data_IF_171982808170
#
_entry.id   IF_171982808170
#
_cell.length_a   1.000
_cell.length_b   1.000
_cell.length_c   1.000
_cell.angle_alpha   90.00
_cell.angle_beta   90.00
_cell.angle_gamma   90.00
#
_symmetry.space_group_name_H-M   'P 1'
#
loop_
_entity.id
_entity.type
_entity.pdbx_description
1 polymer ?
#
# COMPACT_ATOMS: atom_id res chain seq x y z
N UNK A 1 4.02 19.00 -22.16
CA UNK A 1 3.15 17.51 -21.68
C UNK A 1 2.58 17.95 -20.14
N UNK A 2 1.36 17.48 -20.17
CA UNK A 2 0.01 16.91 -19.41
C UNK A 2 0.41 16.81 -18.33
N UNK A 3 0.15 17.41 -16.95
CA UNK A 3 0.82 17.14 -15.30
C UNK A 3 -0.21 17.50 -14.72
N UNK A 4 -0.91 16.91 -13.63
CA UNK A 4 -2.08 17.38 -12.48
C UNK A 4 -1.09 17.91 -11.23
N UNK A 5 -1.23 18.85 -10.87
CA UNK A 5 0.13 19.57 -10.05
C UNK A 5 -0.95 20.41 -8.79
N UNK A 6 0.09 20.02 -7.43
CA UNK A 6 -0.47 20.54 -6.69
C UNK A 6 0.62 22.06 -6.37
N UNK A 7 -0.07 23.40 -6.39
CA UNK A 7 0.34 24.40 -6.58
C UNK A 7 0.42 25.21 -4.76
N UNK A 8 -0.30 24.52 -4.12
CA UNK A 8 -0.85 25.53 -2.73
C UNK A 8 -0.85 24.03 -1.69
N UNK A 9 -0.70 23.75 -0.13
CA UNK A 9 -0.94 22.86 0.24
C UNK A 9 -2.77 22.92 0.16
N UNK A 10 -3.52 21.69 0.26
CA UNK A 10 -4.86 21.53 0.36
C UNK A 10 -5.40 20.25 -0.11
N UNK A 11 -6.48 20.26 0.14
CA UNK A 11 -7.04 18.65 -0.40
C UNK A 11 -7.37 18.17 -2.00
N UNK A 12 -8.07 17.27 -2.22
CA UNK A 12 -7.90 16.80 -3.58
C UNK A 12 -8.40 17.93 -5.26
N UNK A 13 -9.45 18.83 -4.36
CA UNK A 13 -9.98 19.58 -5.82
C UNK A 13 -9.02 21.32 -5.56
N UNK A 14 -7.89 21.27 -5.12
CA UNK A 14 -6.70 22.35 -5.35
C UNK A 14 -6.08 21.95 -6.22
N UNK A 15 -6.14 20.55 -6.62
CA UNK A 15 -4.83 20.11 -7.34
C UNK A 15 -5.56 21.16 -9.12
N UNK A 16 -4.56 21.39 -9.59
CA UNK A 16 -4.75 21.44 -11.05
C UNK A 16 -3.90 20.92 -12.62
N UNK A 17 -4.66 20.76 -13.81
CA UNK A 17 -4.44 20.48 -14.70
C UNK A 17 -3.29 21.65 -15.67
N UNK A 18 -2.05 21.36 -15.27
CA UNK A 18 -0.96 22.11 -16.24
C UNK A 18 -0.60 21.37 -17.85
N UNK A 19 0.02 22.44 -17.86
CA UNK A 19 0.98 22.20 -19.14
C UNK A 19 2.13 22.35 -19.19
N UNK A 20 3.17 21.75 -18.79
CA UNK A 20 4.66 21.82 -18.50
C UNK A 20 5.18 21.75 -19.31
N UNK A 21 6.70 21.58 -19.44
CA UNK A 21 8.00 20.91 -20.72
C UNK A 21 8.07 19.34 -20.21
N UNK A 22 8.28 18.86 -20.81
CA UNK A 22 8.81 17.34 -20.52
C UNK A 22 10.29 17.30 -20.06
N UNK A 23 10.17 16.51 -18.91
CA UNK A 23 11.98 15.86 -18.11
C UNK A 23 12.62 15.11 -19.39
N UNK A 24 13.79 15.70 -19.58
CA UNK A 24 14.51 14.71 -19.51
C UNK A 24 15.48 14.22 -18.69
N UNK A 25 15.69 12.73 -18.95
CA UNK A 25 16.80 11.83 -18.17
C UNK A 25 18.03 12.45 -18.07
N UNK A 26 18.51 12.67 -16.53
CA UNK A 26 20.14 12.90 -16.06
C UNK A 26 20.71 12.09 -16.16
N UNK A 27 22.03 11.89 -15.28
CA UNK A 27 22.71 10.43 -16.06
C UNK A 27 21.86 9.52 -14.91
N UNK A 28 22.34 8.11 -15.53
CA UNK A 28 21.89 7.55 -14.10
C UNK A 28 20.47 7.21 -14.13
N UNK A 29 19.59 7.67 -14.77
CA UNK A 29 18.18 8.17 -14.57
C UNK A 29 17.22 7.57 -15.95
N UNK A 30 15.88 6.79 -15.89
CA UNK A 30 14.72 6.35 -17.13
C UNK A 30 13.89 7.35 -16.98
N UNK A 31 13.55 7.72 -18.28
CA UNK A 31 12.85 8.35 -18.66
C UNK A 31 11.04 7.48 -19.05
N UNK A 32 10.40 7.76 -18.34
CA UNK A 32 9.22 7.09 -18.42
C UNK A 32 7.80 7.73 -19.15
N UNK A 33 7.53 7.41 -20.11
CA UNK A 33 6.08 7.25 -20.71
C UNK A 33 5.08 6.79 -19.40
N UNK A 34 4.60 7.33 -18.65
CA UNK A 34 3.61 6.90 -18.35
C UNK A 34 2.20 6.13 -18.48
N UNK A 35 1.57 5.10 -18.47
CA UNK A 35 0.41 4.56 -18.90
C UNK A 35 -0.67 4.61 -17.44
N UNK A 36 0.04 4.53 -16.71
CA UNK A 36 -1.01 4.74 -15.26
C UNK A 36 -0.18 4.88 -14.05
N UNK A 37 -1.23 5.28 -13.54
CA UNK A 37 -0.60 5.78 -11.71
C UNK A 37 -1.38 5.04 -10.66
N UNK A 38 -0.65 4.35 -9.93
CA UNK A 38 -1.43 3.73 -8.83
C UNK A 38 -1.68 5.05 -7.53
N UNK A 39 -3.05 5.17 -7.37
CA UNK A 39 -3.07 6.11 -6.03
C UNK A 39 -2.73 5.35 -5.07
N UNK A 40 -2.37 5.61 -3.87
CA UNK A 40 -1.89 5.47 -2.49
C UNK A 40 -2.39 6.99 -1.53
N UNK A 41 -2.28 5.86 -0.12
CA UNK A 41 -2.60 7.15 0.81
C UNK A 41 -1.89 8.44 1.06
N UNK A 42 -0.76 8.06 1.40
CA UNK A 42 0.01 8.63 1.10
C UNK A 42 -0.29 10.29 -0.03
N UNK A 43 -0.89 10.03 -1.52
CA UNK A 43 -1.06 10.97 -1.94
C UNK A 43 -1.62 11.93 -1.10
N UNK A 44 -2.78 11.10 -0.77
CA UNK A 44 -3.88 12.43 0.63
C UNK A 44 -3.00 13.00 1.47
N UNK A 45 -1.99 12.38 2.09
CA UNK A 45 -1.23 13.52 3.02
C UNK A 45 -0.33 14.53 2.47
N UNK A 46 0.62 13.73 1.29
CA UNK A 46 1.84 14.69 0.62
C UNK A 46 0.72 16.31 0.37
N UNK A 47 -0.37 16.33 -0.15
CA UNK A 47 -0.86 17.13 -1.02
C UNK A 47 -1.42 18.30 0.06
N UNK A 48 -1.48 17.72 1.29
CA UNK A 48 -1.80 18.57 2.22
C UNK A 48 -0.88 19.09 3.30
N UNK A 49 0.64 18.86 2.96
CA UNK A 49 1.83 18.72 3.65
C UNK A 49 1.84 17.98 5.14
N UNK A 50 0.67 17.09 5.14
CA UNK A 50 0.88 16.16 6.58
C UNK A 50 1.70 14.86 6.43
N UNK A 51 2.62 14.42 5.23
CA UNK A 51 3.75 13.47 5.09
C UNK A 51 4.74 13.77 5.26
N UNK A 52 5.70 12.51 5.85
CA UNK A 52 6.95 12.96 6.06
C UNK A 52 7.94 13.77 5.23
N UNK A 53 7.36 13.36 3.76
CA UNK A 53 8.28 13.96 2.38
C UNK A 53 7.51 15.25 2.18
N UNK A 54 8.15 16.51 1.92
CA UNK A 54 7.13 17.30 1.71
C UNK A 54 7.74 17.91 0.02
N UNK A 55 7.57 17.63 -1.07
CA UNK A 55 8.02 17.97 -2.13
C UNK A 55 8.00 19.31 -2.45
N UNK A 56 9.15 20.35 -3.11
CA UNK A 56 8.84 21.63 -3.04
C UNK A 56 7.69 22.14 -4.68
N UNK A 57 6.63 22.96 -4.03
CA UNK A 57 5.66 23.10 -4.65
C UNK A 57 6.13 24.20 -6.10
N UNK A 58 5.85 23.89 -7.31
CA UNK A 58 4.56 22.67 -7.93
C UNK A 58 5.18 21.42 -7.84
N UNK A 59 4.34 20.48 -7.27
CA UNK A 59 4.54 19.21 -7.73
C UNK A 59 3.10 18.25 -8.14
N UNK A 60 3.48 16.96 -8.67
CA UNK A 60 2.83 16.53 -9.26
C UNK A 60 2.79 15.22 -8.06
N UNK A 61 1.44 14.90 -7.96
CA UNK A 61 1.25 13.75 -6.67
C UNK A 61 1.52 12.06 -7.44
N UNK A 62 1.39 11.24 -6.79
CA UNK A 62 1.54 9.72 -7.18
C UNK A 62 2.84 9.10 -6.82
N UNK A 63 3.04 7.90 -6.55
CA UNK A 63 4.29 7.62 -5.43
C UNK A 63 4.21 6.20 -6.39
N UNK A 64 3.70 5.93 -7.73
CA UNK A 64 3.76 4.24 -8.39
C UNK A 64 2.96 4.55 -10.02
N UNK A 65 4.21 4.15 -10.70
CA UNK A 65 3.36 4.03 -12.10
C UNK A 65 3.66 2.94 -12.90
N UNK A 66 3.05 2.96 -14.14
CA UNK A 66 3.77 2.29 -15.17
C UNK A 66 3.92 2.38 -16.56
N UNK A 67 4.97 2.11 -17.44
CA UNK A 67 4.76 2.94 -18.78
C UNK A 67 5.59 2.06 -19.43
N UNK A 68 6.42 2.76 -20.49
CA UNK A 68 7.17 2.63 -21.24
C UNK A 68 8.28 3.10 -21.32
N UNK A 69 9.82 2.86 -21.37
CA UNK A 69 10.98 3.52 -21.16
C UNK A 69 11.11 4.58 -22.55
N UNK A 70 11.17 5.77 -22.28
CA UNK A 70 11.09 6.54 -23.70
C UNK A 70 11.88 7.07 -24.14
N UNK A 71 13.45 7.17 -22.57
CA UNK A 71 14.29 7.51 -23.14
C UNK A 71 15.49 6.87 -22.15
N UNK A 72 16.35 6.66 -22.08
CA UNK A 72 17.86 6.57 -21.02
C UNK A 72 19.08 7.57 -21.06
N UNK A 73 19.11 7.57 -19.85
CA UNK A 73 20.41 8.84 -19.24
C UNK A 73 21.85 8.27 -19.55
N UNK A 74 22.53 8.92 -19.31
CA UNK A 74 23.85 8.84 -19.61
C UNK A 74 24.29 7.68 -18.22
N UNK A 75 25.37 6.68 -18.57
CA UNK A 75 25.45 5.54 -17.55
C UNK A 75 24.91 4.32 -17.27
N UNK A 76 23.28 4.69 -17.73
CA UNK A 76 22.03 3.45 -17.61
C UNK A 76 22.85 2.57 -18.61
N UNK A 77 22.84 1.19 -17.54
CA UNK A 77 22.58 0.16 -18.40
C UNK A 77 21.00 -0.96 -17.76
N UNK A 78 20.87 -1.87 -18.95
CA UNK A 78 19.59 -3.01 -18.57
C UNK A 78 18.55 -2.60 -18.82
N UNK A 79 18.42 -1.21 -19.94
CA UNK A 79 17.15 -0.87 -20.19
C UNK A 79 17.40 0.10 -21.34
N UNK A 80 16.10 -0.25 -22.37
CA UNK A 80 15.87 0.54 -23.62
C UNK A 80 14.83 0.93 -23.77
N UNK A 81 14.78 2.04 -24.93
CA UNK A 81 13.69 2.65 -25.17
C UNK A 81 12.55 1.23 -25.93
N UNK A 82 11.26 1.46 -25.34
CA UNK A 82 10.09 0.53 -25.45
C UNK A 82 9.86 -0.57 -24.40
N UNK A 83 10.87 -0.76 -23.12
CA UNK A 83 10.94 -1.61 -22.04
C UNK A 83 9.52 -1.28 -21.70
N UNK A 84 8.90 -2.30 -21.34
CA UNK A 84 7.73 -2.09 -19.79
C UNK A 84 8.31 -2.00 -18.82
N UNK A 85 7.94 -1.30 -18.04
CA UNK A 85 8.45 -0.86 -16.26
C UNK A 85 7.22 -0.82 -15.69
N UNK A 86 7.49 -0.80 -14.56
CA UNK A 86 6.98 0.31 -13.00
C UNK A 86 8.00 0.32 -12.43
N UNK A 87 7.90 1.24 -11.78
CA UNK A 87 8.71 2.06 -10.76
C UNK A 87 8.35 2.95 -9.85
N UNK A 88 9.01 2.93 -8.42
CA UNK A 88 8.29 3.56 -7.40
C UNK A 88 8.85 5.30 -7.29
N UNK A 89 7.78 5.84 -7.13
CA UNK A 89 8.41 7.60 -6.99
C UNK A 89 8.42 7.69 -5.39
N UNK A 90 8.97 8.88 -5.21
CA UNK A 90 7.90 10.01 -4.14
C UNK A 90 7.02 10.60 -4.24
N UNK A 91 7.17 11.26 -5.58
CA UNK A 91 5.79 12.18 -6.33
C UNK A 91 6.67 12.29 -7.58
N UNK A 92 5.26 12.64 -8.85
CA UNK A 92 5.60 13.02 -9.68
C UNK A 92 4.89 12.02 -11.03
N UNK A 93 3.64 11.01 -10.22
CA UNK A 93 2.94 9.90 -11.12
C UNK A 93 2.22 10.44 -11.91
N UNK A 94 1.58 12.04 -11.46
CA UNK A 94 0.49 12.17 -12.21
C UNK A 94 0.38 13.20 -13.26
N UNK A 95 1.40 12.56 -14.22
CA UNK A 95 1.77 13.63 -15.38
C UNK A 95 2.35 12.30 -16.45
N UNK A 96 2.33 12.69 -17.98
CA UNK A 96 2.14 12.23 -19.16
C UNK A 96 3.87 11.23 -18.63
N UNK A 97 4.77 12.19 -18.30
CA UNK A 97 6.44 11.45 -18.07
C UNK A 97 6.79 12.03 -17.28
N UNK A 98 7.83 11.17 -16.85
CA UNK A 98 8.84 11.19 -15.28
C UNK A 98 10.73 10.63 -15.44
N UNK A 99 11.24 11.37 -14.74
CA UNK A 99 12.59 11.03 -14.90
C UNK A 99 13.00 10.19 -13.78
N UNK A 100 13.20 9.17 -13.79
CA UNK A 100 13.19 8.03 -12.45
C UNK A 100 15.00 7.02 -12.35
N UNK A 101 15.67 7.81 -10.75
CA UNK A 101 16.18 6.42 -11.04
C UNK A 101 16.57 4.91 -11.28
N UNK A 102 17.36 4.58 -12.65
CA UNK A 102 17.25 3.40 -12.70
C UNK A 102 17.10 2.47 -11.86
N UNK A 103 17.71 2.35 -10.56
CA UNK A 103 17.76 1.43 -9.28
C UNK A 103 16.19 1.30 -8.96
N UNK A 104 15.37 2.25 -9.08
CA UNK A 104 14.10 2.30 -9.14
C UNK A 104 12.71 1.90 -9.85
N UNK A 105 13.07 1.20 -10.83
CA UNK A 105 12.83 1.29 -12.35
C UNK A 105 12.74 -0.79 -12.02
N UNK A 106 11.60 -1.16 -12.66
CA UNK A 106 11.48 -2.51 -12.57
C UNK A 106 10.70 -3.25 -13.76
N UNK A 107 11.13 -3.86 -14.35
CA UNK A 107 10.81 -4.40 -15.44
C UNK A 107 9.44 -5.32 -15.49
N UNK A 108 8.57 -4.65 -16.15
CA UNK A 108 6.71 -5.48 -16.06
C UNK A 108 6.76 -6.78 -16.89
N UNK A 109 6.89 -7.59 -15.96
CA UNK A 109 6.60 -8.91 -17.19
C UNK A 109 5.63 -8.98 -17.73
N UNK A 110 5.80 -9.41 -19.02
CA UNK A 110 4.83 -9.63 -20.11
C UNK A 110 3.21 -10.45 -20.00
N UNK A 111 2.59 -9.85 -20.52
CA UNK A 111 0.72 -10.26 -19.86
C UNK A 111 0.13 -9.72 -18.91
N UNK A 112 0.85 -8.58 -17.93
CA UNK A 112 0.70 -7.69 -17.06
C UNK A 112 0.06 -6.46 -17.56
N UNK A 113 -0.78 -6.18 -17.19
CA UNK A 113 -1.16 -4.68 -17.81
C UNK A 113 -0.39 -3.65 -16.89
N UNK A 114 -0.34 -2.34 -17.48
CA UNK A 114 0.39 -1.12 -16.92
C UNK A 114 -0.54 -0.77 -15.65
N UNK A 115 -1.84 -1.29 -15.82
CA UNK A 115 -2.93 -0.58 -14.45
C UNK A 115 -2.20 -1.50 -13.16
N UNK A 116 -2.25 -2.96 -13.36
CA UNK A 116 -1.32 -3.71 -11.93
C UNK A 116 0.10 -3.90 -12.28
N UNK A 117 0.98 -2.99 -13.29
CA UNK A 117 2.16 -2.93 -12.51
C UNK A 117 2.43 -1.75 -11.65
N UNK A 118 1.21 -0.94 -11.93
CA UNK A 118 0.85 0.91 -11.09
C UNK A 118 0.35 0.57 -9.55
N UNK A 119 -0.09 -0.58 -9.83
CA UNK A 119 -1.00 -0.97 -8.35
C UNK A 119 -0.52 -1.84 -7.10
N UNK A 120 0.71 -2.52 -7.73
CA UNK A 120 1.07 -3.40 -6.44
C UNK A 120 2.74 -3.47 -5.74
N UNK A 121 3.41 -2.32 -6.36
CA UNK A 121 4.83 -2.40 -6.08
C UNK A 121 4.52 -1.50 -4.46
N UNK A 122 3.95 -0.59 -4.49
CA UNK A 122 3.68 0.11 -3.22
C UNK A 122 3.12 -0.47 -1.79
N UNK A 123 2.15 -1.05 -2.50
CA UNK A 123 0.80 -2.16 -1.37
C UNK A 123 1.36 -3.44 -1.22
N UNK A 124 1.48 -4.17 -2.21
CA UNK A 124 2.54 -5.26 -2.01
C UNK A 124 3.88 -5.66 -1.09
N UNK A 125 4.25 -4.38 -2.14
CA UNK A 125 5.97 -4.29 -1.56
C UNK A 125 6.25 -4.09 0.31
N UNK A 126 4.87 -3.41 0.40
CA UNK A 126 4.54 -2.96 1.86
C UNK A 126 4.47 -4.41 2.83
N UNK A 127 3.38 -5.24 1.78
CA UNK A 127 2.87 -6.13 2.69
C UNK A 127 4.06 -7.22 2.97
N UNK A 128 4.63 -7.64 1.39
CA UNK A 128 5.63 -8.68 1.12
C UNK A 128 6.98 -8.46 2.27
N UNK A 129 7.24 -6.98 2.85
CA UNK A 129 8.34 -6.77 3.67
C UNK A 129 7.66 -7.12 5.09
N UNK A 130 6.35 -6.55 5.06
CA UNK A 130 5.86 -6.22 6.47
C UNK A 130 5.83 -7.89 7.08
N UNK A 131 5.01 -9.01 5.92
CA UNK A 131 5.17 -10.26 6.38
C UNK A 131 6.18 -11.19 6.39
N UNK A 132 6.91 -10.83 5.47
CA UNK A 132 8.16 -11.82 5.35
C UNK A 132 9.31 -11.58 6.29
N UNK A 133 9.68 -10.10 6.21
CA UNK A 133 11.05 -9.55 6.84
C UNK A 133 10.55 -9.14 8.13
N UNK A 134 9.48 -8.64 8.40
CA UNK A 134 9.50 -8.06 10.30
C UNK A 134 8.75 -9.13 10.83
N UNK A 135 7.67 -9.54 10.33
CA UNK A 135 6.82 -10.70 11.18
C UNK A 135 7.47 -11.97 10.73
N UNK A 136 7.98 -12.31 10.01
CA UNK A 136 8.73 -13.80 9.52
C UNK A 136 7.06 -14.49 10.06
N UNK A 137 6.33 -14.30 8.77
CA UNK A 137 4.80 -14.98 9.39
C UNK A 137 5.15 -16.58 8.45
N UNK A 138 4.41 -17.28 9.30
CA UNK A 138 5.14 -19.12 9.00
C UNK A 138 3.66 -19.89 8.41
N UNK A 139 3.22 -20.06 8.18
CA UNK A 139 2.24 -21.11 7.52
C UNK A 139 1.44 -21.83 8.73
N UNK A 140 0.43 -21.51 8.69
CA UNK A 140 -0.70 -21.94 10.27
C UNK A 140 -0.85 -20.91 11.13
N UNK A 141 0.27 -20.09 10.80
CA UNK A 141 -0.04 -18.70 12.16
C UNK A 141 -1.52 -18.21 11.42
N UNK A 142 -2.13 -17.38 12.82
CA UNK A 142 -3.14 -16.70 12.29
C UNK A 142 -2.72 -15.52 12.61
N UNK A 143 -3.09 -14.77 11.09
CA UNK A 143 -2.68 -12.99 10.82
C UNK A 143 -4.28 -12.29 10.64
N UNK A 144 -4.25 -11.31 11.70
CA UNK A 144 -5.60 -10.72 11.73
C UNK A 144 -5.21 -9.40 11.23
N UNK A 145 -5.63 -8.77 10.06
CA UNK A 145 -5.65 -7.77 9.25
C UNK A 145 -6.82 -6.81 9.20
N UNK A 146 -6.20 -5.70 9.64
CA UNK A 146 -7.17 -4.58 10.08
C UNK A 146 -7.29 -3.63 8.62
N UNK A 147 -8.42 -3.07 8.03
CA UNK A 147 -8.46 -2.17 7.34
C UNK A 147 -8.52 -3.50 6.12
N UNK A 148 -8.53 -4.64 5.45
CA UNK A 148 -8.56 -5.49 4.84
C UNK A 148 -9.31 -5.64 3.41
N UNK A 149 -9.80 -4.76 3.39
CA UNK A 149 -10.58 -3.86 1.99
C UNK A 149 -9.68 -3.09 1.33
N UNK A 150 -9.05 -2.17 2.44
CA UNK A 150 -8.10 -1.40 1.18
C UNK A 150 -6.83 -1.80 0.15
N UNK A 151 -6.21 -0.64 -0.33
CA UNK A 151 -4.82 -1.62 -0.89
C UNK A 151 -3.92 -2.17 -0.08
N UNK A 152 -3.23 -1.87 1.08
CA UNK A 152 -2.26 -2.37 1.58
C UNK A 152 -2.95 -3.48 2.37
N UNK A 153 -4.48 -3.52 3.30
CA UNK A 153 -4.69 -4.36 3.79
C UNK A 153 -4.71 -5.78 2.98
N UNK A 154 -5.64 -5.30 1.31
CA UNK A 154 -6.33 -6.62 0.77
C UNK A 154 -4.75 -7.40 0.11
N UNK A 155 -3.94 -6.20 -0.03
CA UNK A 155 -2.57 -7.28 -0.34
C UNK A 155 -1.88 -8.20 0.42
N UNK A 156 -2.03 -7.57 2.11
CA UNK A 156 -1.55 -8.37 3.59
C UNK A 156 -2.54 -9.76 3.13
N UNK A 157 -4.10 -9.25 2.81
CA UNK A 157 -5.10 -10.96 2.78
C UNK A 157 -4.23 -12.13 1.70
N UNK A 158 -4.03 -11.32 0.28
CA UNK A 158 -4.09 -12.26 -0.60
C UNK A 158 -2.03 -13.07 -0.19
N UNK A 159 -1.63 -11.94 0.13
CA UNK A 159 0.11 -12.36 0.49
C UNK A 159 -0.19 -13.50 1.66
N UNK A 160 -0.31 -12.62 3.01
CA UNK A 160 -0.87 -14.14 3.83
C UNK A 160 -1.29 -15.58 3.54
N UNK A 161 -2.30 -15.50 2.58
CA UNK A 161 -2.80 -16.57 1.94
C UNK A 161 -1.80 -17.40 1.18
N UNK A 162 -1.50 -16.69 0.56
CA UNK A 162 -0.23 -17.19 -0.28
C UNK A 162 0.72 -18.04 0.61
N UNK A 163 1.22 -17.19 1.52
CA UNK A 163 2.19 -17.65 2.34
C UNK A 163 1.85 -19.01 3.41
N UNK A 164 0.59 -19.03 3.32
CA UNK A 164 -0.16 -20.52 4.34
C UNK A 164 -0.56 -19.99 5.70
N UNK A 165 -0.72 -18.95 5.68
CA UNK A 165 -1.45 -18.38 7.18
C UNK A 165 -2.89 -18.48 7.43
N UNK A 166 -3.83 -18.86 8.00
CA UNK A 166 -4.94 -18.26 8.32
C UNK A 166 -5.37 -16.86 8.72
N UNK A 167 -6.08 -16.28 7.89
CA UNK A 167 -6.47 -15.00 7.38
C UNK A 167 -7.78 -14.64 7.96
N UNK A 168 -7.17 -14.01 8.95
CA UNK A 168 -8.81 -13.22 9.74
C UNK A 168 -8.49 -11.76 9.32
N UNK A 169 -9.68 -10.86 8.52
CA UNK A 169 -10.31 -9.79 7.81
C UNK A 169 -10.84 -9.35 8.20
N UNK A 170 -10.40 -7.73 8.88
CA UNK A 170 -11.70 -6.58 9.85
C UNK A 170 -11.57 -5.55 9.09
N UNK A 171 -12.93 -5.68 8.69
CA UNK A 171 -13.83 -4.64 7.81
C UNK A 171 -14.64 -3.97 7.94
N UNK A 172 -15.32 -2.92 7.69
CA UNK A 172 -16.19 -1.67 7.97
C UNK A 172 -17.87 -2.10 7.82
N UNK A 173 -17.71 -2.86 6.54
CA UNK A 173 -19.07 -3.86 6.47
C UNK A 173 -19.07 -4.68 5.48
N UNK A 174 -20.54 -5.26 4.90
CA UNK A 174 -20.47 -6.19 4.11
C UNK A 174 -19.85 -7.08 2.77
N UNK A 175 -19.94 -5.66 1.83
CA UNK A 175 -19.45 -4.95 0.85
C UNK A 175 -17.68 -5.66 0.92
N UNK A 176 -17.22 -4.82 1.83
CA UNK A 176 -15.57 -5.21 2.63
C UNK A 176 -15.32 -6.30 2.78
N UNK A 177 -16.19 -6.95 3.66
CA UNK A 177 -15.91 -8.43 3.72
C UNK A 177 -16.18 -9.51 2.60
N UNK A 178 -17.47 -9.08 1.88
CA UNK A 178 -17.35 -10.53 1.03
C UNK A 178 -16.10 -9.88 -0.12
N UNK A 179 -15.39 -8.83 -0.28
CA UNK A 179 -14.20 -8.57 -1.15
C UNK A 179 -12.87 -9.28 -0.50
N UNK A 180 -12.81 -9.38 1.04
CA UNK A 180 -11.88 -9.96 1.60
C UNK A 180 -12.09 -11.54 1.76
N UNK A 181 -12.40 -12.04 1.33
CA UNK A 181 -13.08 -13.91 1.48
C UNK A 181 -12.70 -13.70 0.00
N UNK A 182 -13.40 -12.84 -0.88
CA UNK A 182 -13.16 -13.20 -2.18
C UNK A 182 -11.36 -13.17 -2.51
N UNK A 183 -10.94 -12.32 -1.55
CA UNK A 183 -9.23 -12.42 -1.65
C UNK A 183 -8.49 -13.13 -1.25
N UNK A 184 -9.31 -14.54 -0.29
CA UNK A 184 -8.75 -15.71 0.46
C UNK A 184 -8.75 -15.46 2.09
N UNK A 185 -9.36 -14.17 2.86
CA UNK A 185 -9.70 -14.20 3.81
C UNK A 185 -10.11 -15.79 4.37
N UNK A 186 -10.00 -16.52 5.72
CA UNK A 186 -10.56 -17.31 5.76
C UNK A 186 -11.71 -17.02 6.97
N UNK A 187 -11.96 -15.82 7.83
CA UNK A 187 -12.35 -15.27 8.27
C UNK A 187 -12.59 -13.26 8.55
N UNK A 188 -13.76 -13.24 8.51
CA UNK A 188 -14.00 -11.64 8.46
C UNK A 188 -15.01 -10.97 9.99
N UNK A 189 -14.28 -10.05 10.07
CA UNK A 189 -14.86 -9.32 11.33
C UNK A 189 -15.22 -7.91 11.13
N UNK A 190 -16.63 -7.55 11.07
CA UNK A 190 -16.59 -6.47 10.89
C UNK A 190 -17.21 -5.59 12.07
N UNK A 191 -16.32 -4.58 11.67
CA UNK A 191 -16.49 -3.12 13.33
C UNK A 191 -17.21 -1.96 12.69
N UNK A 192 -17.35 -1.02 13.87
CA UNK A 192 -18.01 -0.05 13.87
C UNK A 192 -16.97 1.15 13.62
N UNK A 193 -17.28 2.20 13.04
CA UNK A 193 -16.19 3.55 13.45
C UNK A 193 -16.06 3.98 15.13
N UNK A 194 -14.60 4.24 15.33
CA UNK A 194 -14.47 4.82 16.60
C UNK A 194 -14.76 6.51 16.22
N UNK A 195 -15.44 7.05 17.41
CA UNK A 195 -14.66 7.00 19.16
C UNK A 195 -15.50 5.49 19.26
N UNK A 196 -14.93 4.64 20.12
CA UNK A 196 -15.63 3.63 20.85
C UNK A 196 -15.90 4.02 22.16
N UNK A 197 -17.16 3.84 22.89
CA UNK A 197 -17.32 3.48 24.23
C UNK A 197 -16.71 2.16 24.78
N UNK A 198 -16.40 2.15 26.42
CA UNK A 198 -16.01 0.75 26.79
C UNK A 198 -16.78 -0.43 26.28
N UNK A 199 -17.77 -0.55 26.10
CA UNK A 199 -18.65 -1.98 26.05
C UNK A 199 -18.46 -1.99 24.18
N UNK A 200 -18.63 -0.90 23.22
CA UNK A 200 -18.27 -1.06 22.55
C UNK A 200 -16.37 -1.57 21.91
N UNK A 201 -15.76 -1.61 22.34
CA UNK A 201 -14.19 -1.57 22.06
C UNK A 201 -14.27 -3.07 23.27
N UNK A 202 -15.01 -3.22 24.24
CA UNK A 202 -14.60 -4.55 24.73
C UNK A 202 -15.43 -5.87 23.52
N UNK A 203 -16.54 -5.41 22.80
CA UNK A 203 -17.43 -6.50 21.81
C UNK A 203 -16.15 -6.79 20.79
N UNK A 204 -15.86 -5.52 20.13
CA UNK A 204 -14.65 -5.32 18.96
C UNK A 204 -13.86 -6.64 19.55
N UNK A 205 -13.29 -6.71 20.70
CA UNK A 205 -12.25 -7.58 21.48
C UNK A 205 -12.78 -8.85 21.40
N UNK A 206 -13.40 -9.22 21.83
CA UNK A 206 -14.80 -10.26 22.08
C UNK A 206 -14.51 -10.67 20.25
N UNK A 207 -14.88 -9.98 19.45
CA UNK A 207 -15.10 -10.80 17.84
C UNK A 207 -13.50 -10.73 17.72
N UNK A 208 -12.95 -10.33 17.94
CA UNK A 208 -11.28 -9.99 17.14
C UNK A 208 -10.80 -11.88 17.70
N UNK A 209 -11.37 -11.71 19.11
CA UNK A 209 -10.67 -13.20 20.21
C UNK A 209 -11.40 -14.14 19.47
N UNK A 210 -12.81 -14.10 18.96
CA UNK A 210 -13.52 -15.39 18.67
C UNK A 210 -12.74 -15.65 17.25
N UNK A 211 -12.84 -14.44 16.21
CA UNK A 211 -12.47 -14.76 15.03
C UNK A 211 -10.49 -15.40 15.38
N UNK A 212 -10.05 -14.68 15.53
CA UNK A 212 -8.72 -15.68 16.14
C UNK A 212 -8.27 -16.80 16.45
N UNK A 213 -9.61 -17.21 17.60
CA UNK A 213 -9.84 -18.52 17.99
C UNK A 213 -8.53 -18.86 19.27
N UNK A 214 -8.54 -19.69 19.84
CA UNK A 214 -7.74 -19.45 21.54
C UNK A 214 -6.64 -19.25 21.48
N UNK A 215 -5.57 -19.39 20.53
CA UNK A 215 -4.02 -18.67 20.32
C UNK A 215 -4.28 -17.14 20.15
N UNK A 216 -5.13 -16.60 20.07
CA UNK A 216 -5.12 -15.50 19.52
C UNK A 216 -4.05 -14.68 17.73
N UNK A 217 -3.97 -13.99 17.36
CA UNK A 217 -3.12 -13.32 16.42
C UNK A 217 -2.15 -14.03 16.73
N UNK A 218 -1.01 -14.55 15.76
CA UNK A 218 0.79 -14.53 16.00
C UNK A 218 0.34 -13.80 15.18
N UNK A 219 -0.17 -12.67 14.20
CA UNK A 219 0.57 -11.64 13.37
C UNK A 219 -0.92 -10.34 13.31
N UNK A 220 -0.35 -9.86 14.07
CA UNK A 220 -1.57 -8.25 13.24
C UNK A 220 -0.94 -7.30 13.02
N UNK A 221 -1.35 -7.12 11.51
CA UNK A 221 -1.36 -6.39 10.38
C UNK A 221 -1.95 -5.09 10.32
N UNK A 222 -2.02 -3.37 11.12
CA UNK A 222 -2.25 -2.66 11.34
C UNK A 222 -1.84 -1.17 10.32
N UNK A 223 -2.63 -0.90 9.09
CA UNK A 223 -2.70 0.19 8.50
C UNK A 223 -3.93 1.39 8.85
N UNK A 224 -4.08 1.00 9.71
CA UNK A 224 -5.37 1.57 10.60
C UNK A 224 -5.30 2.41 11.97
N UNK A 225 -4.68 1.65 12.80
CA UNK A 225 -4.25 2.56 14.30
C UNK A 225 -5.68 3.18 14.54
N UNK A 226 -5.80 4.28 14.73
CA UNK A 226 -6.75 4.72 16.09
C UNK A 226 -7.43 3.77 17.23
N UNK A 227 -8.64 3.84 17.56
CA UNK A 227 -9.50 3.37 18.42
C UNK A 227 -9.79 1.49 18.11
N UNK A 228 -8.99 1.29 16.97
CA UNK A 228 -8.72 -0.22 17.01
C UNK A 228 -7.83 -0.86 17.45
N UNK A 229 -6.46 -0.18 17.27
CA UNK A 229 -5.50 -0.59 18.18
C UNK A 229 -5.40 -1.21 19.15
N UNK A 230 -5.70 -0.45 20.36
CA UNK A 230 -6.01 -1.69 21.35
C UNK A 230 -6.66 -2.44 21.35
N UNK A 231 -7.91 -3.32 21.16
CA UNK A 231 -8.70 -4.34 20.62
C UNK A 231 -7.71 -5.14 20.35
N UNK A 232 -7.39 -4.90 18.63
CA UNK A 232 -6.53 -5.86 18.20
C UNK A 232 -5.09 -6.44 19.14
N UNK A 233 -4.60 -5.08 19.42
CA UNK A 233 -3.46 -5.77 20.63
C UNK A 233 -3.68 -6.69 21.58
N UNK A 234 -5.07 -6.29 22.36
CA UNK A 234 -5.09 -7.91 23.03
C UNK A 234 -6.05 -9.08 23.12
N UNK A 235 -5.95 -8.90 21.20
CA UNK A 235 -6.28 -10.49 20.79
C UNK A 235 -4.92 -11.00 20.36
N UNK A 236 -3.91 -9.96 20.31
CA UNK A 236 -2.46 -10.78 19.97
C UNK A 236 -2.45 -12.21 20.73
N UNK A 237 -1.85 -13.30 20.20
CA UNK A 237 -1.18 -14.88 20.62
C UNK A 237 -0.09 -14.48 21.53
N UNK A 238 0.07 -15.56 22.32
CA UNK A 238 1.57 -15.63 22.98
C UNK A 238 2.66 -15.30 21.53
N UNK A 239 3.51 -14.43 21.79
CA UNK A 239 4.77 -14.45 21.09
C UNK A 239 4.84 -13.63 19.91
N UNK A 240 3.11 -12.61 19.73
CA UNK A 240 2.71 -12.42 18.44
C UNK A 240 3.74 -10.91 18.26
N UNK A 241 3.06 -10.52 16.63
CA UNK A 241 4.12 -9.25 15.99
C UNK A 241 2.88 -8.91 15.73
N UNK A 242 3.09 -7.28 16.11
CA UNK A 242 2.18 -6.15 15.88
C UNK A 242 2.87 -5.60 15.03
N UNK A 243 2.43 -4.91 13.61
CA UNK A 243 2.51 -4.56 12.48
C UNK A 243 2.38 -3.18 12.59
N UNK A 244 3.07 -2.26 12.39
CA UNK A 244 2.44 -0.57 12.50
C UNK A 244 3.13 -0.43 11.40
N UNK A 245 1.49 -0.19 10.43
CA UNK A 245 1.54 -0.11 8.50
C UNK A 245 1.39 1.33 8.88
N UNK A 246 0.48 1.68 9.05
CA UNK A 246 0.12 3.08 8.96
C UNK A 246 -1.02 3.33 10.28
N UNK A 247 -1.71 5.05 9.83
CA UNK A 247 -2.58 5.32 10.89
C UNK A 247 -3.70 6.17 9.78
N UNK A 248 -4.48 5.49 9.00
CA UNK A 248 -5.68 6.20 8.38
C UNK A 248 -6.86 6.50 9.67
N UNK A 249 -6.69 5.52 10.72
CA UNK A 249 -7.63 6.18 11.46
C UNK A 249 -7.00 7.26 12.85
N UNK A 250 -6.08 7.83 12.91
CA UNK A 250 -5.10 8.53 14.24
C UNK A 250 -3.90 7.65 14.41
N UNK A 251 -2.74 8.05 15.01
CA UNK A 251 -2.01 7.41 15.90
C UNK A 251 -2.74 6.92 17.26
N UNK A 252 -2.45 5.70 17.48
CA UNK A 252 -3.04 4.91 18.22
C UNK A 252 -2.28 5.71 19.88
N UNK A 253 -2.77 4.95 20.85
CA UNK A 253 -1.87 4.93 21.92
C UNK A 253 -2.15 3.68 22.37
N UNK A 254 -0.77 3.08 22.90
CA UNK A 254 -1.02 1.43 23.18
C UNK A 254 -0.32 1.43 25.13
N UNK A 255 -1.12 0.77 25.46
CA UNK A 255 -0.72 0.39 27.05
C UNK A 255 0.11 -0.41 27.16
N UNK A 256 1.31 -0.60 27.25
CA UNK A 256 2.57 -0.97 26.89
C UNK A 256 2.65 -2.51 27.53
N UNK A 257 1.97 -2.38 28.87
CA UNK A 257 1.84 -3.52 29.72
C UNK A 257 1.31 -4.76 28.49
N UNK A 258 0.20 -4.43 27.68
CA UNK A 258 -0.37 -5.70 26.50
C UNK A 258 1.37 -6.30 25.89
N UNK A 259 2.26 -5.78 25.67
CA UNK A 259 2.85 -6.41 25.08
C UNK A 259 3.81 -7.11 26.68
N UNK A 260 4.01 -6.86 27.05
CA UNK A 260 4.68 -7.15 28.39
C UNK A 260 3.90 -8.59 28.88
N UNK A 261 2.74 -8.57 28.88
CA UNK A 261 2.22 -9.63 29.37
C UNK A 261 1.61 -11.15 28.56
N UNK A 262 1.99 -10.52 27.02
CA UNK A 262 1.95 -11.18 26.22
C UNK A 262 3.45 -11.97 25.47
N UNK A 263 4.80 -11.18 25.80
CA UNK A 263 6.01 -11.53 24.93
C UNK A 263 5.55 -11.01 23.94
N UNK A 264 5.11 -10.25 23.25
CA UNK A 264 4.66 -9.83 21.72
C UNK A 264 5.46 -8.41 21.68
N UNK A 265 5.90 -8.49 20.27
CA UNK A 265 6.30 -7.42 19.87
C UNK A 265 5.97 -6.43 18.51
N UNK A 266 6.12 -5.12 19.28
CA UNK A 266 6.06 -4.32 18.48
C UNK A 266 6.71 -3.49 17.01
N UNK A 267 6.34 -4.47 15.93
CA UNK A 267 7.30 -3.84 14.92
C UNK A 267 7.02 -2.53 13.79
N UNK A 268 7.54 -1.86 13.52
CA UNK A 268 7.39 -0.49 12.89
C UNK A 268 7.73 -1.28 11.32
N UNK A 269 6.94 -0.75 10.39
CA UNK A 269 6.87 -0.99 9.33
C UNK A 269 7.43 0.41 7.99
N UNK A 270 8.59 0.68 7.80
CA UNK A 270 8.70 1.41 7.00
C UNK A 270 9.34 1.13 5.49
N UNK A 271 8.39 0.84 4.60
CA UNK A 271 8.97 0.47 3.36
C UNK A 271 9.48 1.33 2.15
N UNK A 272 8.86 2.52 2.48
CA UNK A 272 9.61 3.61 1.85
C UNK A 272 11.70 3.73 1.89
N UNK A 273 11.33 3.78 3.31
CA UNK A 273 13.18 3.77 3.65
C UNK A 273 14.00 2.07 3.24
N UNK A 274 13.37 1.39 4.11
CA UNK A 274 13.89 0.01 3.43
C UNK A 274 14.53 -0.13 1.94
N UNK A 275 13.30 0.10 0.96
CA UNK A 275 13.81 0.54 -0.52
C UNK A 275 14.89 0.99 -0.63
N UNK A 276 15.11 2.52 0.01
CA UNK A 276 15.96 3.70 -0.09
C UNK A 276 17.46 2.85 0.49
N UNK A 277 17.27 2.62 1.23
CA UNK A 277 18.94 1.26 2.26
C UNK A 277 19.13 0.27 1.80
N UNK A 278 18.25 -0.32 1.21
CA UNK A 278 18.36 -1.79 1.07
C UNK A 278 17.82 -1.99 -1.02
N UNK A 279 18.16 -1.62 -1.65
CA UNK A 279 17.92 -1.59 -2.89
C UNK A 279 17.67 -3.07 -3.26
N UNK A 280 19.21 -3.68 -3.22
CA UNK A 280 19.14 -5.15 -3.46
C UNK A 280 17.65 -6.29 -3.05
N UNK A 281 17.69 -5.82 -2.17
CA UNK A 281 16.90 -6.97 -1.24
C UNK A 281 15.34 -6.31 -1.48
N UNK A 282 15.14 -5.47 -1.75
CA UNK A 282 13.94 -4.85 -2.51
C UNK A 282 13.76 -5.02 -3.87
N UNK A 283 14.74 -5.11 -4.91
CA UNK A 283 14.82 -5.79 -5.99
C UNK A 283 14.21 -6.97 -6.06
N UNK A 284 14.52 -7.90 -5.01
CA UNK A 284 14.69 -9.51 -4.65
C UNK A 284 12.88 -9.59 -4.45
N UNK A 285 12.71 -8.67 -3.48
CA UNK A 285 11.26 -9.25 -3.27
C UNK A 285 10.22 -8.56 -4.48
N UNK A 286 10.70 -7.65 -5.00
CA UNK A 286 9.95 -7.00 -5.86
C UNK A 286 9.99 -8.17 -7.25
N UNK A 287 10.69 -8.91 -7.30
CA UNK A 287 10.76 -10.09 -8.25
C UNK A 287 9.75 -11.43 -7.71
N UNK A 288 9.95 -11.60 -6.55
CA UNK A 288 9.07 -12.73 -5.98
C UNK A 288 7.50 -12.08 -6.13
N UNK A 289 7.38 -11.00 -6.08
CA UNK A 289 5.93 -10.60 -6.75
C UNK A 289 5.77 -10.49 -7.60
N UNK A 290 5.94 -10.37 -8.98
CA UNK A 290 5.96 -10.58 -10.42
C UNK A 290 5.79 -12.23 -10.22
N UNK A 291 6.58 -12.95 -9.59
CA UNK A 291 6.55 -14.24 -10.01
C UNK A 291 5.40 -14.83 -9.37
N UNK A 292 4.44 -14.27 -7.98
CA UNK A 292 3.67 -14.89 -7.80
C UNK A 292 2.25 -14.25 -8.60
N UNK A 293 2.45 -12.85 -9.16
CA UNK A 293 1.50 -12.37 -9.77
C UNK A 293 1.03 -13.37 -10.84
N UNK A 294 2.27 -13.45 -11.82
CA UNK A 294 2.32 -14.48 -13.16
C UNK A 294 2.01 -16.14 -12.66
N UNK A 295 1.92 -16.51 -11.51
CA UNK A 295 1.72 -17.85 -10.62
C UNK A 295 0.03 -17.44 -10.75
N UNK A 296 -0.01 -16.65 -10.70
CA UNK A 296 -1.97 -16.61 -10.22
C UNK A 296 -1.90 -16.48 -9.23
N UNK A 297 -0.94 -16.44 -8.36
CA UNK A 297 -1.34 -16.28 -6.50
C UNK A 297 -1.61 -15.14 -6.02
N UNK A 298 -1.40 -14.03 -6.40
CA UNK A 298 -1.93 -12.78 -5.93
C UNK A 298 -2.65 -12.22 -7.40
N UNK A 299 -3.47 -11.31 -7.14
CA UNK A 299 -4.75 -10.63 -8.29
C UNK A 299 -4.99 -9.29 -7.97
N UNK A 300 -4.22 -8.53 -8.07
CA UNK A 300 -4.21 -7.33 -7.61
C UNK A 300 -5.85 -6.04 -8.06
N UNK A 301 -6.70 -6.16 -7.01
CA UNK A 301 -7.72 -5.85 -7.01
C UNK A 301 -7.89 -4.17 -7.66
N UNK A 302 -8.28 -4.12 -8.43
CA UNK A 302 -8.50 -2.43 -8.92
C UNK A 302 -9.81 -2.47 -8.98
N UNK A 303 -10.32 -1.08 -8.16
CA UNK A 303 -11.59 -0.98 -7.59
C UNK A 303 -12.06 -0.12 -8.94
N UNK A 304 -11.51 0.96 -9.30
CA UNK A 304 -11.27 2.25 -10.07
C UNK A 304 -10.74 2.74 -10.92
N UNK A 305 -10.98 3.33 -12.40
CA UNK A 305 -9.87 4.03 -13.13
C UNK A 305 -9.94 5.15 -13.42
N UNK A 306 -9.43 6.38 -13.73
CA UNK A 306 -9.44 7.76 -13.84
C UNK A 306 -8.61 7.76 -14.88
N UNK A 307 -9.21 9.12 -15.64
CA UNK A 307 -8.05 9.58 -16.76
C UNK A 307 -7.39 10.84 -15.91
N UNK A 308 -6.49 11.24 -16.34
CA UNK A 308 -5.16 11.88 -15.61
C UNK A 308 -6.07 13.84 -14.99
N UNK A 309 -7.11 14.37 -16.02
CA UNK A 309 -7.87 15.08 -15.47
C UNK A 309 -8.34 14.88 -14.41
N UNK A 310 -9.09 13.77 -14.37
CA UNK A 310 -9.76 13.51 -13.42
C UNK A 310 -9.10 12.87 -11.66
N UNK A 311 -7.70 12.86 -11.39
CA UNK A 311 -6.94 12.95 -10.63
C UNK A 311 -7.09 12.41 -9.62
N UNK A 312 -7.38 14.16 -9.13
CA UNK A 312 -7.97 14.30 -7.64
C UNK A 312 -9.35 13.54 -7.39
N UNK A 313 -10.26 13.55 -8.11
CA UNK A 313 -11.82 12.72 -7.73
C UNK A 313 -10.67 11.11 -7.46
N UNK A 314 -10.12 10.33 -7.92
CA UNK A 314 -9.31 9.45 -7.66
C UNK A 314 -8.53 9.15 -6.39
N UNK A 315 -7.57 10.64 -5.93
CA UNK A 315 -7.04 10.47 -4.69
C UNK A 315 -8.40 11.15 -3.47
N UNK A 316 -9.30 11.39 -4.23
CA UNK A 316 -10.78 12.24 -3.10
C UNK A 316 -11.36 10.62 -2.85
N UNK A 317 -11.79 9.74 -3.12
CA UNK A 317 -12.28 8.19 -3.43
C UNK A 317 -11.00 7.82 -1.76
N UNK A 318 -10.07 7.54 -1.82
CA UNK A 318 -9.51 7.15 -0.90
C UNK A 318 -9.34 7.68 0.39
N UNK A 319 -9.16 9.43 0.46
CA UNK A 319 -9.25 10.45 1.53
C UNK A 319 -11.00 10.02 2.34
N UNK A 320 -11.75 9.90 1.46
CA UNK A 320 -13.02 9.66 1.86
C UNK A 320 -13.42 8.44 2.79
N UNK A 321 -12.25 7.23 2.30
CA UNK A 321 -12.21 5.90 2.60
C UNK A 321 -13.37 4.71 1.75
N UNK A 322 -13.90 5.87 0.87
CA UNK A 322 -14.68 5.10 -0.08
C UNK A 322 -14.02 3.67 -1.01
N UNK A 323 -12.46 3.74 -1.08
CA UNK A 323 -11.98 2.70 -2.00
C UNK A 323 -11.79 1.36 -1.40
N UNK A 324 -12.18 0.32 -2.65
CA UNK A 324 -12.00 -0.96 -2.50
C UNK A 324 -10.83 -1.73 -2.75
N UNK A 325 -10.26 -1.83 -2.95
CA UNK A 325 -8.55 -1.99 -3.20
C UNK A 325 -7.69 -1.07 -3.55
N UNK A 326 -6.97 -1.19 -5.11
CA UNK A 326 -6.52 -0.12 -5.83
C UNK A 326 -7.18 0.79 -6.48
N UNK A 327 -7.18 2.03 -6.42
CA UNK A 327 -7.55 3.39 -7.67
C UNK A 327 -6.12 3.64 -8.33
N UNK A 328 -6.80 3.96 -10.06
CA UNK A 328 -5.87 3.81 -11.01
C UNK A 328 -6.12 4.88 -11.91
N UNK A 329 -5.16 6.18 -12.08
CA UNK A 329 -4.90 6.86 -13.07
C UNK A 329 -4.49 6.19 -14.24
N UNK A 330 -5.36 6.70 -15.71
CA UNK A 330 -4.79 6.08 -16.84
C UNK A 330 -4.11 7.59 -17.11
N UNK A 331 -2.91 7.67 -18.06
CA UNK A 331 -2.55 8.70 -18.84
C UNK A 331 -2.26 8.26 -20.05
#
# INVERSE_FOLDING_TARGET
MKALRSHQPGGPATLSLDEVDAPSPGPGEVLIAIKACGINFPDTLIIEDLYQFKPPRPFSPGAEVAGLVEAVGEGVTGWQVDDRVAAILISGGLCEKVAVPADRVFALPDGVTFEVGAAMLLTYGTSIYALRNRANLQAGETLLVLGAAGGTGLSAVELGKAMGARVVAAVSNEEKAALACAAGADETVIYGRPPFDRDQARALLGNFKAACGPGGAQVIYDPVGGGYAEPAMRAIGWEGRYLVIGFTAGIPSLPLNLALIKSADIRGVFYGEFMMREPARNRSLVGELFAMLQAGRIKPHISATFPLERGGEAIALLSEGKALGKVVVQI
#
